data_IF_458537934537
#
_entry.id   IF_458537934537
#
_cell.length_a   1.000
_cell.length_b   1.000
_cell.length_c   1.000
_cell.angle_alpha   90.00
_cell.angle_beta   90.00
_cell.angle_gamma   90.00
#
_symmetry.space_group_name_H-M   'P 1'
#
loop_
_entity.id
_entity.type
_entity.pdbx_description
1 polymer ?
#
# COMPACT_ATOMS: atom_id res chain seq x y z
N UNK A 1 15.54 14.07 -9.59
CA UNK A 1 14.13 14.15 -9.13
C UNK A 1 13.02 13.14 -9.52
N UNK A 2 13.09 11.98 -8.22
CA UNK A 2 12.41 11.22 -8.39
C UNK A 2 12.73 10.58 -6.70
N UNK A 3 13.37 10.98 -5.43
CA UNK A 3 13.08 10.81 -4.34
C UNK A 3 11.70 10.56 -3.26
N UNK A 4 11.28 11.62 -3.88
CA UNK A 4 9.73 11.85 -3.29
C UNK A 4 8.97 10.86 -4.00
N UNK A 5 9.07 10.67 -4.79
CA UNK A 5 8.26 9.19 -5.56
C UNK A 5 8.73 7.83 -4.80
N UNK A 6 10.09 7.92 -5.00
CA UNK A 6 10.47 6.19 -4.24
C UNK A 6 10.07 6.83 -2.63
N UNK A 7 10.05 7.77 -2.09
CA UNK A 7 9.44 7.62 -0.45
C UNK A 7 7.97 7.31 -0.31
N UNK A 8 7.15 7.84 -1.34
CA UNK A 8 6.07 7.82 -1.57
C UNK A 8 5.75 6.36 -1.50
N UNK A 9 5.97 6.24 -2.85
CA UNK A 9 5.81 4.33 -2.90
C UNK A 9 6.11 3.57 -1.73
N UNK A 10 7.28 4.24 -0.81
CA UNK A 10 7.73 2.79 0.20
C UNK A 10 6.37 3.06 1.27
N UNK A 11 6.34 4.27 1.25
CA UNK A 11 5.04 4.29 2.71
C UNK A 11 3.48 3.51 1.82
N UNK A 12 3.27 3.80 0.67
CA UNK A 12 2.26 3.11 0.43
C UNK A 12 1.91 1.97 0.56
N UNK A 13 3.77 1.22 0.29
CA UNK A 13 3.59 -0.45 0.11
C UNK A 13 3.67 -0.81 1.72
N UNK A 14 4.31 -0.27 2.33
CA UNK A 14 4.36 -0.37 3.80
C UNK A 14 3.17 -0.19 4.30
N UNK A 15 2.54 0.51 4.21
CA UNK A 15 0.77 0.27 4.52
C UNK A 15 0.12 -0.59 4.23
N UNK A 16 -0.33 -0.88 2.47
CA UNK A 16 -0.43 -2.05 2.20
C UNK A 16 -0.21 -3.18 2.78
N UNK A 17 1.42 -3.64 3.22
CA UNK A 17 1.52 -4.64 3.68
C UNK A 17 1.20 -4.68 4.99
N UNK A 18 0.93 -4.05 6.04
CA UNK A 18 0.51 -3.72 6.87
C UNK A 18 -0.90 -4.29 7.11
N UNK A 19 -2.23 -3.33 6.37
CA UNK A 19 -3.32 -3.79 6.61
C UNK A 19 -3.13 -5.34 5.93
N UNK A 20 -2.61 -5.62 4.73
CA UNK A 20 -2.82 -7.23 4.64
C UNK A 20 -2.53 -8.61 5.14
N UNK A 21 -1.45 -7.97 6.32
CA UNK A 21 -1.26 -9.14 7.02
C UNK A 21 -1.89 -8.70 8.36
N UNK A 22 -2.74 -7.90 8.84
CA UNK A 22 -3.30 -7.25 10.34
C UNK A 22 -4.17 -6.77 10.14
N UNK A 23 -5.21 -7.73 9.24
CA UNK A 23 -6.59 -6.77 8.62
C UNK A 23 -7.33 -6.82 9.64
N UNK A 24 -7.54 -7.64 11.13
CA UNK A 24 -8.08 -7.57 12.21
C UNK A 24 -7.85 -5.88 13.13
N UNK A 25 -6.46 -5.96 13.24
CA UNK A 25 -5.95 -4.64 14.13
C UNK A 25 -6.64 -3.44 13.20
N UNK A 26 -6.30 -3.27 11.77
CA UNK A 26 -6.91 -2.50 11.08
C UNK A 26 -8.29 -2.02 11.56
N UNK A 27 -9.15 -3.37 11.47
CA UNK A 27 -10.48 -2.90 11.50
C UNK A 27 -10.77 -2.67 12.78
N UNK A 28 -10.49 -2.95 13.76
CA UNK A 28 -10.59 -2.38 15.37
C UNK A 28 -10.16 -1.27 15.15
N UNK A 29 -8.93 -0.76 15.11
CA UNK A 29 -8.75 0.54 14.94
C UNK A 29 -9.31 1.53 14.53
N UNK A 30 -9.62 1.19 13.11
CA UNK A 30 -10.51 2.28 12.60
C UNK A 30 -11.82 1.78 12.70
N UNK A 31 -12.72 1.06 13.59
CA UNK A 31 -14.09 0.75 13.64
C UNK A 31 -14.45 0.30 12.48
N UNK A 32 -14.34 -0.24 12.00
CA UNK A 32 -14.59 -0.82 10.88
C UNK A 32 -15.54 -2.23 10.76
N UNK A 33 -15.97 -2.67 11.97
CA UNK A 33 -16.39 -4.02 12.21
C UNK A 33 -17.72 -4.06 11.51
N UNK A 34 -18.24 -3.25 11.21
CA UNK A 34 -19.90 -3.74 10.96
C UNK A 34 -20.05 -3.57 9.16
N UNK A 35 -19.15 -2.64 8.63
CA UNK A 35 -19.08 -1.82 7.49
C UNK A 35 -18.22 -3.04 6.51
N UNK A 36 -16.74 -3.70 6.82
CA UNK A 36 -16.37 -4.53 6.39
C UNK A 36 -15.11 -5.70 6.65
N UNK A 37 -15.44 -6.58 5.48
CA UNK A 37 -15.11 -8.13 6.59
C UNK A 37 -13.75 -8.02 6.09
N UNK A 38 -13.09 -8.91 6.80
CA UNK A 38 -11.64 -9.33 6.58
C UNK A 38 -10.91 -9.20 5.43
N UNK A 39 -11.43 -10.04 4.47
CA UNK A 39 -10.89 -10.49 3.56
C UNK A 39 -10.70 -9.30 2.65
N UNK A 40 -12.27 -8.59 2.82
CA UNK A 40 -12.17 -7.19 2.14
C UNK A 40 -11.20 -6.53 2.23
N UNK A 41 -10.58 -6.42 3.62
CA UNK A 41 -9.53 -5.46 4.08
C UNK A 41 -8.22 -5.43 3.50
N UNK A 42 -8.32 -6.82 3.38
CA UNK A 42 -6.56 -7.99 3.07
C UNK A 42 -7.16 -7.96 1.55
N UNK A 43 -7.77 -7.78 1.04
CA UNK A 43 -7.55 -7.22 -0.69
C UNK A 43 -7.29 -5.98 -0.98
N UNK A 44 -8.06 -5.43 -0.32
CA UNK A 44 -7.01 -3.64 -0.50
C UNK A 44 -5.98 -3.46 0.02
N UNK A 45 -5.70 -3.95 0.89
CA UNK A 45 -3.87 -4.45 1.49
C UNK A 45 -3.22 -4.46 0.53
N UNK A 46 -3.54 -5.74 -0.21
CA UNK A 46 -3.02 -6.10 -1.35
C UNK A 46 -2.38 -5.19 -2.56
N UNK A 47 -3.94 -4.21 -2.54
CA UNK A 47 -4.28 -3.47 -4.09
C UNK A 47 -3.09 -2.39 -3.59
N UNK A 48 -3.33 -1.69 -2.26
CA UNK A 48 -2.21 -0.64 -2.16
C UNK A 48 -0.69 -1.36 -2.43
N UNK A 49 -0.44 -2.27 -1.62
CA UNK A 49 0.84 -3.15 -2.12
C UNK A 49 1.32 -3.24 -3.41
N UNK A 50 0.49 -3.43 -4.28
CA UNK A 50 0.88 -3.65 -6.13
C UNK A 50 0.87 -2.19 -6.29
N UNK A 51 0.47 -1.27 -5.76
CA UNK A 51 0.17 0.25 -6.30
C UNK A 51 1.41 0.53 -6.15
N UNK A 52 2.05 0.31 -4.62
CA UNK A 52 3.39 1.30 -4.08
C UNK A 52 4.41 0.32 -5.07
N UNK A 53 4.09 -0.86 -4.93
CA UNK A 53 5.38 -1.42 -6.04
C UNK A 53 5.50 -0.96 -7.31
N UNK A 54 4.44 -0.48 -7.98
CA UNK A 54 4.13 0.08 -9.59
C UNK A 54 4.33 1.22 -9.60
N UNK A 55 4.62 2.01 -8.47
CA UNK A 55 4.85 3.54 -7.91
C UNK A 55 6.66 3.40 -8.49
N UNK A 56 7.24 2.45 -7.34
CA UNK A 56 8.71 2.56 -7.37
C UNK A 56 9.00 2.17 -8.51
N UNK A 57 8.01 1.25 -9.13
CA UNK A 57 8.82 0.33 -10.71
C UNK A 57 9.11 1.87 -11.59
N UNK A 58 7.65 3.01 -12.02
CA UNK A 58 7.71 3.94 -12.62
C UNK A 58 8.78 4.80 -12.39
N UNK A 59 9.24 5.12 -10.84
CA UNK A 59 10.18 5.95 -10.39
C UNK A 59 11.80 5.32 -10.73
N UNK A 60 11.93 4.58 -10.55
CA UNK A 60 13.33 4.28 -11.62
C UNK A 60 13.26 4.05 -12.78
N UNK A 61 12.07 3.57 -13.81
CA UNK A 61 12.37 4.01 -14.98
C UNK A 61 12.21 4.88 -15.77
N UNK A 62 12.18 6.15 -15.03
CA UNK A 62 11.64 7.76 -15.00
C UNK A 62 13.45 8.20 -14.84
N UNK A 63 14.11 7.68 -13.74
CA UNK A 63 15.36 7.65 -13.82
C UNK A 63 16.57 7.69 -14.54
N UNK A 64 15.91 5.73 -15.17
CA UNK A 64 16.56 5.05 -16.11
C UNK A 64 16.69 6.18 -17.58
N UNK A 65 16.02 6.86 -18.07
CA UNK A 65 15.19 7.85 -19.28
C UNK A 65 16.18 9.26 -19.12
N UNK A 66 16.86 9.35 -18.11
CA UNK A 66 17.70 10.77 -18.04
C UNK A 66 18.70 10.60 -18.01
#
# INVERSE_FOLDING_TARGET
MNIILIISGFIILLAGVIVSIMPGVVIKRLNLMDYVNKERIKAIGYIFGVIGIALIIISKAGYWWK
#
